data_IF_007725484561
#
_entry.id   IF_007725484561
#
_cell.length_a   1.000
_cell.length_b   1.000
_cell.length_c   1.000
_cell.angle_alpha   90.00
_cell.angle_beta   90.00
_cell.angle_gamma   90.00
#
_symmetry.space_group_name_H-M   'P 1'
#
loop_
_entity.id
_entity.type
_entity.pdbx_description
1 polymer ?
#
# COMPACT_ATOMS: atom_id res chain seq x y z
N UNK A 1 19.18 10.57 -11.82
CA UNK A 1 18.06 10.00 -11.28
C UNK A 1 17.96 9.50 -9.99
N UNK A 2 18.43 8.39 -10.11
CA UNK A 2 18.33 8.39 -8.53
C UNK A 2 18.78 8.55 -7.35
N UNK A 3 19.84 9.74 -7.27
CA UNK A 3 20.54 10.36 -6.38
C UNK A 3 19.45 11.61 -5.87
N UNK A 4 18.36 11.74 -7.00
CA UNK A 4 17.15 12.94 -6.87
C UNK A 4 15.78 12.77 -6.37
N UNK A 5 16.12 10.74 -6.79
CA UNK A 5 14.36 10.47 -5.95
C UNK A 5 13.49 10.57 -6.75
N UNK A 6 13.86 10.55 -8.39
CA UNK A 6 12.83 10.34 -9.30
C UNK A 6 12.42 9.12 -9.82
N UNK A 7 13.66 7.84 -9.50
CA UNK A 7 13.37 6.53 -9.56
C UNK A 7 13.60 5.71 -8.20
N UNK A 8 12.93 4.47 -7.60
CA UNK A 8 13.49 4.28 -6.00
C UNK A 8 14.59 2.99 -6.74
N UNK A 9 14.92 2.84 -7.43
CA UNK A 9 16.01 1.52 -7.80
C UNK A 9 16.52 1.40 -8.91
N UNK A 10 18.19 1.53 -9.10
CA UNK A 10 19.10 0.81 -10.82
C UNK A 10 19.76 -0.65 -10.38
N UNK A 11 19.40 -1.35 -11.93
CA UNK A 11 19.42 -2.44 -11.42
C UNK A 11 20.47 -2.50 -12.99
N UNK A 12 21.00 -3.79 -13.34
CA UNK A 12 21.78 -3.80 -14.52
C UNK A 12 20.51 -4.51 -15.33
N UNK A 13 20.64 -3.76 -16.66
CA UNK A 13 19.87 -4.38 -18.04
C UNK A 13 19.01 -5.37 -17.70
N UNK A 14 19.79 -6.72 -17.54
CA UNK A 14 19.29 -7.94 -17.59
C UNK A 14 18.65 -8.44 -16.01
N UNK A 15 19.00 -7.46 -15.46
CA UNK A 15 18.15 -7.62 -13.89
C UNK A 15 16.13 -6.93 -13.75
N UNK A 16 16.70 -6.28 -14.60
CA UNK A 16 15.35 -5.30 -14.73
C UNK A 16 13.79 -6.08 -14.88
N UNK A 17 13.95 -7.39 -15.38
CA UNK A 17 12.21 -7.91 -14.97
C UNK A 17 12.24 -8.37 -13.41
N UNK A 18 14.11 -8.91 -12.98
CA UNK A 18 13.86 -9.35 -11.94
C UNK A 18 13.56 -8.47 -10.28
N UNK A 19 13.80 -7.59 -10.93
CA UNK A 19 13.63 -6.60 -9.90
C UNK A 19 12.44 -5.53 -10.00
N UNK A 20 11.36 -5.84 -11.34
CA UNK A 20 10.18 -5.79 -11.27
C UNK A 20 9.17 -6.41 -10.61
N UNK A 21 9.91 -7.65 -11.00
CA UNK A 21 8.92 -8.85 -10.45
C UNK A 21 8.68 -9.08 -8.41
N UNK A 22 9.84 -8.78 -8.35
CA UNK A 22 9.59 -8.29 -6.83
C UNK A 22 9.19 -7.34 -6.26
N UNK A 23 9.30 -6.59 -7.11
CA UNK A 23 8.39 -5.33 -6.71
C UNK A 23 6.65 -5.21 -7.13
N UNK A 24 6.04 -6.41 -7.44
CA UNK A 24 5.04 -7.07 -7.83
C UNK A 24 4.88 -7.92 -6.80
N UNK A 25 6.07 -8.55 -6.42
CA UNK A 25 5.57 -9.56 -5.00
C UNK A 25 5.22 -9.25 -4.21
N UNK A 26 5.96 -8.06 -3.89
CA UNK A 26 5.65 -7.12 -2.47
C UNK A 26 4.09 -6.64 -2.60
N UNK A 27 3.90 -5.48 -3.93
CA UNK A 27 2.95 -4.96 -3.84
C UNK A 27 1.39 -6.29 -3.93
N UNK A 28 2.01 -7.43 -3.93
CA UNK A 28 0.58 -8.39 -4.03
C UNK A 28 0.27 -8.93 -2.49
N UNK A 29 1.37 -8.85 -1.78
CA UNK A 29 0.80 -8.98 -0.39
C UNK A 29 0.11 -8.05 0.61
N UNK A 30 0.60 -6.77 -0.24
CA UNK A 30 -0.50 -5.97 0.11
C UNK A 30 -1.96 -6.20 0.54
N UNK A 31 -2.83 -5.34 1.06
CA UNK A 31 -4.49 -5.40 0.84
C UNK A 31 -4.59 -4.64 0.02
N UNK A 32 -5.36 -4.77 -1.38
CA UNK A 32 -5.83 -4.38 -2.30
C UNK A 32 -6.63 -3.15 -2.09
N UNK A 33 -7.56 -2.88 -1.26
CA UNK A 33 -8.19 -1.07 -0.72
C UNK A 33 -7.22 -0.71 -0.22
N UNK A 34 -6.63 -1.34 0.60
CA UNK A 34 -5.75 -0.38 1.70
C UNK A 34 -4.56 0.45 0.80
N UNK A 35 -3.84 -0.44 -0.19
CA UNK A 35 -3.18 0.19 -0.98
C UNK A 35 -3.03 1.00 -1.56
N UNK A 36 -4.51 0.62 -2.78
CA UNK A 36 -5.44 1.85 -3.27
C UNK A 36 -5.80 2.88 -2.71
N UNK A 37 -6.40 2.75 -1.39
CA UNK A 37 -6.59 4.01 -0.92
C UNK A 37 -5.41 4.68 -0.33
N UNK A 38 -3.99 4.33 0.25
CA UNK A 38 -3.20 4.74 0.31
C UNK A 38 -2.86 5.76 -0.76
N UNK A 39 -2.61 5.27 -1.73
CA UNK A 39 -2.13 5.90 -3.16
C UNK A 39 -3.11 7.09 -3.34
N UNK A 40 -3.98 6.88 -3.50
CA UNK A 40 -4.80 8.38 -3.55
C UNK A 40 -4.69 9.54 -2.19
N UNK A 41 -4.30 8.83 -0.83
CA UNK A 41 -4.42 9.70 0.29
C UNK A 41 -2.95 10.74 -0.11
N UNK A 42 -2.23 10.15 -0.76
CA UNK A 42 -1.10 11.03 -1.17
C UNK A 42 -1.06 12.04 -1.70
N UNK A 43 -2.17 11.89 -3.04
CA UNK A 43 -2.44 13.22 -3.70
C UNK A 43 -3.83 13.96 -3.37
N UNK A 44 -4.76 13.79 -2.30
CA UNK A 44 -5.49 14.48 -1.33
C UNK A 44 -4.96 15.03 -0.71
N UNK A 45 -3.63 14.87 0.14
CA UNK A 45 -2.79 15.41 1.08
C UNK A 45 -1.96 16.56 0.24
N UNK A 46 -1.67 16.03 -0.25
CA UNK A 46 -1.02 17.26 -1.44
C UNK A 46 -1.54 18.66 -2.05
N UNK A 47 -2.76 18.17 -2.41
CA UNK A 47 -4.28 18.86 -2.86
C UNK A 47 -4.68 19.57 -1.92
N UNK A 48 -5.02 19.61 -0.41
CA UNK A 48 -6.02 20.10 0.32
C UNK A 48 -5.58 21.10 0.81
N UNK A 49 -3.78 21.74 0.70
CA UNK A 49 -3.91 23.01 0.78
C UNK A 49 -3.50 23.91 2.34
N UNK A 50 -3.34 22.62 3.12
CA UNK A 50 -2.90 23.35 4.34
C UNK A 50 -3.26 23.25 5.79
N UNK A 51 -4.79 23.04 5.85
CA UNK A 51 -5.50 22.67 6.82
C UNK A 51 -5.10 21.43 7.46
N UNK A 52 -3.99 21.46 8.44
CA UNK A 52 -3.51 19.93 8.85
C UNK A 52 -4.56 19.33 10.21
N UNK A 53 -5.27 20.29 10.65
CA UNK A 53 -6.18 19.81 11.62
C UNK A 53 -7.24 19.22 11.43
N UNK A 54 -7.73 19.31 9.85
CA UNK A 54 -9.25 18.93 8.67
C UNK A 54 -8.90 17.79 8.29
N UNK A 55 -7.31 17.83 7.44
CA UNK A 55 -6.87 16.65 7.30
C UNK A 55 -6.10 15.33 8.59
N UNK A 56 -5.62 15.84 9.34
CA UNK A 56 -5.49 14.84 10.58
C UNK A 56 -6.62 14.13 11.25
N UNK A 57 -8.03 14.82 10.94
CA UNK A 57 -9.48 14.09 11.19
C UNK A 57 -9.76 13.45 10.00
N UNK A 58 -9.24 13.90 9.17
CA UNK A 58 -10.15 12.90 7.65
C UNK A 58 -9.11 11.27 7.40
N UNK A 59 -7.88 11.71 7.65
CA UNK A 59 -7.08 10.49 7.90
C UNK A 59 -7.50 9.82 8.93
N UNK A 60 -7.42 10.66 10.28
CA UNK A 60 -7.93 9.22 11.70
C UNK A 60 -9.16 8.25 11.01
N UNK A 61 -10.61 9.15 10.47
CA UNK A 61 -11.44 8.40 10.19
C UNK A 61 -11.06 7.46 9.23
N UNK A 62 -10.69 7.70 8.24
CA UNK A 62 -10.12 6.82 6.72
C UNK A 62 -9.72 5.58 7.21
N UNK A 63 -8.47 5.85 8.08
CA UNK A 63 -7.36 4.60 8.70
C UNK A 63 -8.63 3.86 9.42
N UNK A 64 -9.40 4.48 10.67
CA UNK A 64 -10.22 3.68 11.49
C UNK A 64 -11.36 2.59 10.70
N UNK A 65 -12.07 3.64 9.26
CA UNK A 65 -13.09 3.03 8.34
C UNK A 65 -12.57 1.81 7.72
N UNK A 66 -10.75 1.71 7.20
CA UNK A 66 -10.14 1.10 6.66
C UNK A 66 -9.90 -0.48 7.73
N UNK A 67 -9.35 -0.22 8.94
CA UNK A 67 -9.38 -1.01 10.08
C UNK A 67 -10.61 -1.98 10.45
N UNK A 68 -11.69 -1.31 10.11
CA UNK A 68 -13.10 -1.79 10.47
C UNK A 68 -13.52 -2.32 9.10
N UNK A 69 -12.68 -2.49 7.89
CA UNK A 69 -13.26 -3.35 7.02
C UNK A 69 -12.87 -4.77 7.42
N UNK A 70 -13.90 -5.29 6.01
CA UNK A 70 -13.38 -6.73 6.13
C UNK A 70 -11.93 -7.38 5.72
N UNK A 71 -11.59 -6.61 4.90
CA UNK A 71 -9.97 -6.36 4.76
C UNK A 71 -9.17 -6.37 5.84
N UNK A 72 -9.37 -5.44 6.67
CA UNK A 72 -8.56 -5.35 8.12
C UNK A 72 -8.64 -5.32 8.89
N UNK A 73 -10.31 -6.41 9.13
CA UNK A 73 -10.16 -8.05 10.02
C UNK A 73 -9.53 -9.10 9.90
N UNK A 74 -9.90 -9.59 8.42
CA UNK A 74 -8.58 -10.49 7.94
C UNK A 74 -6.98 -10.37 7.72
N UNK A 75 -6.93 -8.75 7.72
CA UNK A 75 -5.50 -8.77 7.66
C UNK A 75 -4.80 -8.84 9.18
N UNK A 76 -5.36 -8.60 10.20
CA UNK A 76 -5.02 -8.75 11.43
C UNK A 76 -5.59 -9.47 12.48
N UNK A 77 -6.28 -10.52 11.58
CA UNK A 77 -6.84 -12.26 12.13
C UNK A 77 -5.46 -12.93 11.42
N UNK A 78 -5.30 -12.32 10.06
CA UNK A 78 -3.93 -13.68 9.42
C UNK A 78 -2.81 -13.10 9.99
N UNK A 79 -2.33 -11.83 10.59
CA UNK A 79 -0.95 -11.46 11.41
C UNK A 79 -1.43 -12.46 12.38
N UNK A 80 -1.73 -12.25 13.28
CA UNK A 80 -2.35 -13.09 14.56
C UNK A 80 -2.11 -14.65 14.93
N UNK A 81 -2.62 -15.11 13.65
CA UNK A 81 -2.70 -16.48 13.47
C UNK A 81 -1.69 -16.45 12.75
N UNK A 82 -0.66 -15.76 12.57
CA UNK A 82 0.53 -16.16 12.06
C UNK A 82 0.37 -17.24 10.85
N UNK A 83 -0.66 -16.89 9.29
CA UNK A 83 -0.70 -17.32 7.71
C UNK A 83 -0.70 -15.97 7.25
N UNK A 84 -0.87 -16.83 5.73
CA UNK A 84 -1.09 -15.51 4.69
C UNK A 84 -2.59 -15.07 4.94
N UNK A 85 -2.84 -13.37 4.71
CA UNK A 85 -4.49 -13.30 4.22
C UNK A 85 -4.75 -13.88 3.03
N UNK A 86 -6.29 -13.90 3.22
CA UNK A 86 -6.61 -14.30 1.78
C UNK A 86 -6.37 -14.20 0.81
N UNK A 87 -6.27 -12.61 0.67
CA UNK A 87 -6.11 -11.86 -1.06
C UNK A 87 -4.85 -12.43 -1.43
N UNK A 88 -3.62 -13.33 -0.55
CA UNK A 88 -2.24 -13.56 -0.92
C UNK A 88 -2.46 -15.68 -1.41
N UNK A 89 -3.25 -16.34 -0.88
CA UNK A 89 -3.99 -17.23 -1.60
C UNK A 89 -4.66 -17.75 -2.80
N UNK A 90 -5.06 -16.17 -3.06
CA UNK A 90 -5.91 -16.78 -4.74
C UNK A 90 -4.71 -16.76 -5.92
N UNK A 91 -5.11 -17.13 -6.60
CA UNK A 91 -4.33 -16.71 -8.04
C UNK A 91 -4.73 -15.33 -8.68
N UNK A 92 -3.44 -15.01 -8.86
CA UNK A 92 -3.23 -13.01 -9.33
C UNK A 92 -4.55 -13.10 -10.40
N UNK A 93 -5.30 -12.18 -9.99
CA UNK A 93 -6.54 -11.73 -10.86
C UNK A 93 -5.53 -10.63 -12.17
#
# INVERSE_FOLDING_TARGET
>A
ALRIGLVHQVVAADALDAAVQTQLDLIGKAGPVAAASAKVLVREVHAAGGDRDALDRANAGLIAALRASDEGREGLSAFLEKRAPRWVAGEPR
#
